data_IF_104575401261
#
_entry.id   IF_104575401261
#
_cell.length_a   1.000
_cell.length_b   1.000
_cell.length_c   1.000
_cell.angle_alpha   90.00
_cell.angle_beta   90.00
_cell.angle_gamma   90.00
#
_symmetry.space_group_name_H-M   'P 1'
#
loop_
_entity.id
_entity.type
_entity.pdbx_description
1 polymer ?
#
# COMPACT_ATOMS: atom_id res chain seq x y z
N UNK A 1 6.31 -3.22 17.33
CA UNK A 1 5.30 -3.50 16.64
C UNK A 1 5.09 -3.08 15.03
N UNK A 2 4.49 -1.70 15.26
CA UNK A 2 3.80 -0.90 14.57
C UNK A 2 4.75 0.23 13.83
N UNK A 3 5.80 0.23 14.03
CA UNK A 3 6.98 0.71 12.88
C UNK A 3 7.43 -0.35 12.00
N UNK A 4 7.44 -1.44 12.83
CA UNK A 4 8.26 -2.81 12.02
C UNK A 4 7.58 -3.15 10.94
N UNK A 5 5.72 -3.47 10.97
CA UNK A 5 4.82 -3.76 10.38
C UNK A 5 4.82 -2.57 9.17
N UNK A 6 4.66 -1.21 9.95
CA UNK A 6 4.84 -0.56 8.53
C UNK A 6 6.03 -0.65 7.19
N UNK A 7 7.01 -0.32 7.81
CA UNK A 7 8.33 -0.46 6.99
C UNK A 7 8.60 -1.88 6.44
N UNK A 8 7.73 -2.66 6.64
CA UNK A 8 7.88 -3.96 6.03
C UNK A 8 6.68 -3.96 4.79
N UNK A 9 5.74 -3.52 5.53
CA UNK A 9 4.11 -3.24 3.88
C UNK A 9 4.78 -2.38 3.24
N UNK A 10 5.63 -1.49 3.58
CA UNK A 10 6.35 0.08 2.85
C UNK A 10 7.34 -0.58 1.63
N UNK A 11 8.18 -1.39 2.50
CA UNK A 11 9.50 -1.72 1.22
C UNK A 11 8.86 -3.22 0.78
N UNK A 12 7.63 -4.08 1.21
CA UNK A 12 7.01 -4.98 0.47
C UNK A 12 6.47 -4.16 -1.12
N UNK A 13 5.41 -3.07 -0.66
CA UNK A 13 5.10 -2.36 -2.09
C UNK A 13 5.45 -1.95 -2.59
N UNK A 14 7.24 -1.46 -2.02
CA UNK A 14 8.62 -1.15 -3.03
C UNK A 14 8.90 -1.72 -3.95
N UNK A 15 8.86 -3.40 -3.64
CA UNK A 15 9.49 -4.79 -4.22
C UNK A 15 8.60 -4.57 -5.06
N UNK A 16 6.78 -4.93 -4.70
CA UNK A 16 5.72 -4.97 -6.11
C UNK A 16 5.73 -3.95 -6.99
N UNK A 17 6.63 -2.80 -6.65
CA UNK A 17 6.64 -1.90 -8.14
C UNK A 17 7.89 -1.87 -9.12
N UNK A 18 8.73 -2.77 -8.22
CA UNK A 18 10.00 -3.75 -9.01
C UNK A 18 9.35 -4.57 -9.92
N UNK A 19 8.12 -5.39 -9.23
CA UNK A 19 7.74 -6.44 -9.73
C UNK A 19 6.63 -5.94 -10.85
N UNK A 20 6.14 -5.15 -10.67
CA UNK A 20 5.10 -4.66 -11.64
C UNK A 20 5.11 -3.84 -12.78
N UNK A 21 6.75 -2.96 -12.83
CA UNK A 21 7.57 -2.85 -13.97
C UNK A 21 7.68 -4.32 -14.94
N UNK A 22 8.20 -5.86 -14.34
CA UNK A 22 8.40 -6.66 -14.98
C UNK A 22 7.44 -7.19 -15.63
N UNK A 23 5.98 -6.84 -15.28
CA UNK A 23 4.88 -7.17 -15.82
C UNK A 23 3.91 -6.26 -16.14
N UNK A 24 4.68 -5.08 -16.62
CA UNK A 24 4.16 -4.33 -17.45
C UNK A 24 2.76 -4.01 -17.10
N UNK A 25 2.56 -3.42 -15.56
CA UNK A 25 0.98 -3.12 -14.99
C UNK A 25 0.34 -1.82 -15.81
N UNK A 26 1.24 -1.39 -16.33
CA UNK A 26 1.10 0.28 -16.85
C UNK A 26 -0.10 -0.28 -17.81
N UNK A 27 0.05 -1.22 -18.51
CA UNK A 27 -1.38 -1.40 -19.08
C UNK A 27 -2.93 -2.43 -18.57
N UNK A 28 -2.84 -2.60 -17.04
CA UNK A 28 -3.93 -2.26 -16.27
C UNK A 28 -4.49 -0.92 -15.86
N UNK A 29 -3.67 0.06 -16.22
CA UNK A 29 -4.23 1.52 -15.59
C UNK A 29 -4.81 2.03 -16.11
N UNK A 30 -5.95 2.71 -15.90
CA UNK A 30 -7.13 2.95 -16.54
C UNK A 30 -6.63 4.42 -17.71
N UNK A 31 -5.46 5.34 -16.75
CA UNK A 31 -4.85 6.68 -18.03
C UNK A 31 -3.62 5.80 -18.62
N UNK A 32 -2.89 5.03 -18.12
CA UNK A 32 -1.17 4.97 -18.88
C UNK A 32 -1.55 3.59 -19.64
N UNK A 33 -2.76 3.17 -19.72
CA UNK A 33 -2.83 1.74 -20.76
C UNK A 33 -3.74 2.49 -22.03
N UNK A 34 -3.66 3.49 -21.70
CA UNK A 34 -3.73 4.66 -23.42
C UNK A 34 -2.60 5.26 -24.02
N UNK A 35 -1.49 4.87 -23.36
CA UNK A 35 -0.69 5.89 -23.98
C UNK A 35 0.37 4.59 -24.75
N UNK A 36 0.61 4.70 -26.12
CA UNK A 36 1.72 3.51 -26.52
C UNK A 36 2.89 2.91 -25.51
N UNK A 37 3.04 1.58 -25.38
CA UNK A 37 3.83 1.21 -24.47
C UNK A 37 5.20 1.67 -23.98
N UNK A 38 5.97 2.52 -24.69
CA UNK A 38 7.34 2.93 -24.40
C UNK A 38 6.98 4.11 -23.66
N UNK A 39 6.15 4.74 -24.09
CA UNK A 39 5.29 6.02 -23.11
C UNK A 39 5.19 5.82 -22.04
N UNK A 40 4.14 4.86 -22.14
CA UNK A 40 3.83 4.37 -20.57
C UNK A 40 4.74 3.83 -19.95
N UNK A 41 5.10 2.60 -20.13
CA UNK A 41 6.49 2.67 -19.46
C UNK A 41 7.51 3.59 -18.64
N UNK A 42 7.96 4.57 -19.70
CA UNK A 42 8.54 6.43 -19.17
C UNK A 42 7.63 6.85 -17.71
N UNK A 43 6.88 6.63 -18.34
CA UNK A 43 5.64 7.57 -17.57
C UNK A 43 5.26 6.52 -16.10
N UNK A 44 5.60 5.49 -16.06
CA UNK A 44 5.30 4.86 -15.05
C UNK A 44 6.46 5.03 -13.99
N UNK A 45 7.75 5.25 -14.12
CA UNK A 45 8.96 5.38 -13.79
C UNK A 45 9.01 6.31 -13.22
N UNK A 46 8.84 7.46 -13.76
CA UNK A 46 8.78 9.44 -13.39
C UNK A 46 8.19 9.70 -12.88
N UNK A 47 6.69 9.31 -12.65
CA UNK A 47 5.61 9.46 -12.05
C UNK A 47 5.70 8.57 -10.08
N UNK A 48 6.68 7.53 -10.26
CA UNK A 48 6.90 7.16 -8.90
C UNK A 48 7.53 7.86 -8.49
N UNK A 49 8.81 8.27 -9.01
CA UNK A 49 9.97 9.55 -8.24
C UNK A 49 9.22 10.30 -7.05
N UNK A 50 8.60 11.01 -7.87
CA UNK A 50 7.72 11.94 -7.04
C UNK A 50 6.70 11.68 -6.01
N UNK A 51 5.74 10.92 -6.40
CA UNK A 51 5.27 9.51 -5.54
C UNK A 51 5.87 9.27 -4.47
N UNK A 52 6.62 8.57 -4.67
CA UNK A 52 7.86 7.85 -3.26
C UNK A 52 8.42 8.92 -2.34
N UNK A 53 8.90 9.98 -3.02
CA UNK A 53 9.44 11.02 -2.42
C UNK A 53 8.14 11.94 -0.89
N UNK A 54 7.44 11.82 -2.00
CA UNK A 54 6.30 12.44 -1.05
C UNK A 54 5.56 11.19 -0.13
N UNK A 55 5.28 10.22 -0.54
CA UNK A 55 5.19 9.10 1.15
C UNK A 55 6.25 8.66 1.39
N UNK A 56 7.76 9.32 1.15
CA UNK A 56 8.52 9.26 2.10
C UNK A 56 8.70 10.45 3.42
N UNK A 57 8.35 11.34 2.88
CA UNK A 57 8.31 12.32 3.55
C UNK A 57 7.23 12.54 4.32
N UNK A 58 5.59 12.32 3.91
CA UNK A 58 4.70 12.30 4.89
C UNK A 58 5.03 11.26 5.19
N UNK A 59 4.99 9.68 5.52
CA UNK A 59 5.11 8.85 6.56
C UNK A 59 5.86 9.10 7.07
N UNK A 60 7.71 9.71 7.09
CA UNK A 60 8.60 9.94 8.51
C UNK A 60 8.07 11.54 8.88
N UNK A 61 7.44 12.26 8.62
CA UNK A 61 7.41 13.56 8.89
C UNK A 61 7.38 13.90 10.79
N UNK A 62 8.15 15.00 10.76
CA UNK A 62 8.12 15.44 12.55
C UNK A 62 6.82 15.42 13.39
N UNK A 63 5.34 15.79 12.23
CA UNK A 63 4.45 16.18 12.81
C UNK A 63 3.82 14.74 13.25
N UNK A 64 2.94 14.24 14.45
CA UNK A 64 2.85 12.83 14.78
C UNK A 64 1.63 12.45 14.14
N UNK A 65 0.68 13.47 13.87
CA UNK A 65 -0.90 13.34 13.36
C UNK A 65 -0.74 13.46 12.27
N UNK A 66 0.01 13.73 10.98
CA UNK A 66 0.25 13.96 9.65
C UNK A 66 0.98 12.75 9.64
N UNK A 67 2.02 11.87 10.30
CA UNK A 67 3.18 10.28 10.27
C UNK A 67 2.30 9.28 10.64
N UNK A 68 1.27 9.81 11.39
CA UNK A 68 0.50 8.40 11.50
C UNK A 68 -1.15 8.37 10.57
N UNK A 69 -1.93 9.21 10.51
CA UNK A 69 -2.73 9.29 9.36
C UNK A 69 -2.25 8.46 8.15
N UNK A 70 -0.98 9.49 7.87
CA UNK A 70 -0.47 8.88 5.77
C UNK A 70 -0.10 7.26 6.16
N UNK A 71 0.11 6.73 7.19
CA UNK A 71 0.83 5.52 7.53
C UNK A 71 -0.33 4.47 7.52
N UNK A 72 -1.58 5.16 8.39
CA UNK A 72 -2.90 4.66 8.33
C UNK A 72 -3.67 4.58 6.81
N UNK A 73 -3.75 5.55 5.97
CA UNK A 73 -3.72 5.47 4.53
C UNK A 73 -3.13 4.76 3.63
N UNK A 74 -1.44 4.37 3.66
CA UNK A 74 -0.73 3.64 3.14
C UNK A 74 -1.20 1.91 3.24
N UNK A 75 -1.52 2.07 4.70
CA UNK A 75 -2.09 0.43 4.97
C UNK A 75 -3.21 0.34 4.87
N UNK A 76 -4.20 1.11 4.60
CA UNK A 76 -5.22 1.01 3.78
C UNK A 76 -5.25 0.96 2.35
N UNK A 77 -4.35 1.63 1.65
CA UNK A 77 -4.15 1.77 0.34
C UNK A 77 -3.26 0.08 0.11
N UNK A 78 -2.86 -0.43 0.82
CA UNK A 78 -1.77 -2.06 0.37
C UNK A 78 -3.10 -3.15 0.37
N UNK A 79 -4.38 -3.05 1.39
CA UNK A 79 -5.44 -3.88 1.41
C UNK A 79 -6.43 -3.57 0.50
N UNK A 80 -6.75 -2.51 -0.25
CA UNK A 80 -7.51 -2.38 -1.20
C UNK A 80 -7.08 -2.77 -2.74
N UNK A 81 -5.39 -2.62 -2.76
CA UNK A 81 -4.64 -3.04 -3.95
C UNK A 81 -4.31 -4.07 -4.06
N UNK A 82 -4.24 -5.02 -3.09
CA UNK A 82 -4.43 -6.04 -2.97
C UNK A 82 -5.46 -6.84 -3.84
N UNK A 83 -6.99 -6.33 -3.16
CA UNK A 83 -8.18 -6.40 -3.51
C UNK A 83 -8.34 -6.36 -4.79
N UNK A 84 -7.64 -4.86 -5.50
CA UNK A 84 -7.63 -4.77 -6.69
C UNK A 84 -7.42 -5.75 -7.80
N UNK A 85 -5.44 -6.06 -7.45
CA UNK A 85 -5.04 -7.37 -8.27
C UNK A 85 -5.94 -8.67 -8.18
N UNK A 86 -6.66 -8.98 -7.33
CA UNK A 86 -7.33 -10.18 -7.00
C UNK A 86 -8.77 -9.77 -8.08
N UNK A 87 -9.61 -8.63 -8.35
CA UNK A 87 -10.25 -8.76 -9.14
C UNK A 87 -10.18 -8.62 -10.66
N UNK A 88 -8.50 -7.89 -10.96
CA UNK A 88 -8.06 -7.97 -12.60
C UNK A 88 -7.33 -9.37 -12.81
N UNK A 89 -7.22 -10.26 -11.73
CA UNK A 89 -6.28 -11.89 -11.77
C UNK A 89 -6.85 -12.60 -13.07
N UNK A 90 -8.33 -12.33 -13.64
CA UNK A 90 -9.04 -12.70 -14.73
C UNK A 90 -8.70 -12.13 -16.14
N UNK A 91 -7.99 -10.85 -15.78
CA UNK A 91 -8.15 -10.18 -17.42
C UNK A 91 -6.64 -10.70 -18.22
N UNK A 92 -6.83 -10.57 -19.43
CA UNK A 92 -5.68 -11.39 -20.56
C UNK A 92 -4.46 -10.21 -20.43
N UNK A 93 -4.74 -9.43 -19.57
CA UNK A 93 -3.42 -8.84 -19.76
C UNK A 93 -2.73 -8.45 -18.11
N UNK A 94 -3.43 -9.17 -17.65
CA UNK A 94 -2.41 -9.49 -16.12
C UNK A 94 -1.83 -10.36 -15.82
N UNK A 95 -0.56 -10.03 -15.85
CA UNK A 95 0.65 -11.17 -15.73
C UNK A 95 1.40 -11.67 -14.67
N UNK A 96 0.69 -11.54 -13.55
CA UNK A 96 1.41 -11.43 -12.33
C UNK A 96 0.71 -13.13 -11.75
N UNK A 97 1.54 -14.22 -12.00
CA UNK A 97 1.47 -15.48 -11.67
C UNK A 97 2.44 -16.22 -11.30
N UNK A 98 3.14 -15.40 -10.93
CA UNK A 98 4.46 -15.84 -10.05
C UNK A 98 4.15 -16.13 -8.62
N UNK A 99 4.76 -16.84 -7.86
CA UNK A 99 5.22 -16.33 -6.49
C UNK A 99 5.82 -15.80 -5.81
N UNK A 100 6.46 -15.33 -6.25
CA UNK A 100 7.10 -14.07 -5.62
C UNK A 100 5.62 -12.67 -5.80
N UNK A 101 5.57 -12.96 -7.13
CA UNK A 101 4.47 -11.55 -7.59
C UNK A 101 3.00 -11.62 -6.61
N UNK A 102 2.72 -12.74 -6.17
CA UNK A 102 1.15 -13.15 -5.43
C UNK A 102 1.71 -13.32 -4.26
N UNK A 103 2.96 -13.20 -3.61
CA UNK A 103 3.61 -13.23 -2.16
C UNK A 103 3.86 -11.26 -1.82
N UNK A 104 4.71 -10.96 -2.77
CA UNK A 104 4.66 -9.41 -2.73
C UNK A 104 3.14 -8.70 -2.79
N UNK A 105 2.00 -9.21 -3.81
CA UNK A 105 0.80 -8.55 -3.92
C UNK A 105 0.21 -8.61 -2.33
N UNK A 106 -0.09 -9.64 -2.42
CA UNK A 106 -1.30 -10.44 -0.53
C UNK A 106 -0.25 -9.91 0.82
N UNK A 107 1.02 -10.61 0.48
CA UNK A 107 1.75 -10.02 2.03
C UNK A 107 2.04 -8.47 1.68
N UNK A 108 1.92 -8.06 0.92
CA UNK A 108 1.69 -6.47 0.98
C UNK A 108 0.81 -5.81 1.83
N UNK A 109 -0.62 -6.35 1.28
CA UNK A 109 -1.84 -6.50 1.74
C UNK A 109 -2.12 -6.93 3.10
N UNK A 110 -1.93 -7.94 3.23
CA UNK A 110 -1.81 -8.65 4.60
C UNK A 110 -1.36 -7.86 5.54
N UNK A 111 0.69 -7.30 5.47
CA UNK A 111 1.17 -6.47 6.35
C UNK A 111 0.04 -5.20 6.42
N UNK A 112 -0.35 -4.59 5.97
CA UNK A 112 -1.11 -3.66 5.62
C UNK A 112 -2.32 -3.79 6.95
N UNK A 113 -2.92 -4.67 6.79
CA UNK A 113 -4.37 -5.39 7.52
C UNK A 113 -3.82 -5.53 9.05
N UNK A 114 -2.30 -6.03 9.09
CA UNK A 114 -1.50 -6.16 10.53
C UNK A 114 -1.68 -4.98 11.12
N UNK A 115 -0.92 -4.19 10.61
CA UNK A 115 -0.72 -2.71 11.05
C UNK A 115 -2.14 -1.94 11.37
N UNK A 116 -2.89 -2.29 10.21
CA UNK A 116 -4.16 -1.27 11.01
C UNK A 116 -4.93 -2.05 12.40
N UNK A 117 -4.52 -2.92 12.42
CA UNK A 117 -5.37 -4.31 13.82
C UNK A 117 -4.70 -3.33 14.70
N UNK A 118 -3.05 -3.13 14.79
CA UNK A 118 -2.01 -2.64 15.51
C UNK A 118 -2.98 -1.16 16.11
N UNK A 119 -2.90 -0.33 15.18
CA UNK A 119 -3.35 1.02 15.61
C UNK A 119 -5.02 0.93 15.94
N UNK A 120 -6.20 0.11 15.94
CA UNK A 120 -7.00 -0.21 16.20
C UNK A 120 -6.72 -0.75 17.80
N UNK A 121 -6.39 -1.69 18.27
CA UNK A 121 -5.80 -2.27 19.48
C UNK A 121 -5.53 -0.98 20.18
N UNK A 122 -4.92 -0.27 19.41
CA UNK A 122 -3.75 1.06 20.22
C UNK A 122 -5.20 1.92 20.99
N UNK A 123 -5.87 2.15 19.85
CA UNK A 123 -7.16 3.15 20.04
C UNK A 123 -8.19 3.22 20.90
N UNK A 124 -8.30 1.75 20.91
CA UNK A 124 -9.49 1.06 22.10
C UNK A 124 -8.53 1.06 23.46
N UNK A 125 -7.44 1.09 23.73
CA UNK A 125 -6.59 0.74 25.23
C UNK A 125 -6.55 2.46 25.17
N UNK A 126 -7.03 3.50 24.11
CA UNK A 126 -7.04 5.16 24.85
C UNK A 126 -8.39 5.77 25.34
N UNK A 127 -9.17 4.78 24.89
CA UNK A 127 -10.34 5.67 25.49
C UNK A 127 -10.28 5.69 26.73
N UNK A 128 -11.01 6.87 27.69
CA UNK A 128 -11.37 6.60 29.13
C UNK A 128 -12.76 5.54 29.31
N UNK A 129 -12.43 4.52 30.28
CA UNK A 129 -13.89 3.78 30.74
C UNK A 129 -14.43 4.79 32.03
N UNK A 130 -15.08 5.86 31.11
CA UNK A 130 -15.88 6.81 31.71
C UNK A 130 -17.45 6.45 31.74
N UNK A 131 -18.09 5.66 32.26
CA UNK A 131 -19.46 5.65 33.04
C UNK A 131 -19.78 4.30 33.02
N UNK A 132 -18.91 3.88 34.51
CA UNK A 132 -19.61 2.77 34.85
C UNK A 132 -19.09 2.69 36.54
N UNK A 133 -20.01 4.25 36.73
CA UNK A 133 -19.96 4.52 38.53
C UNK A 133 -20.68 6.14 38.38
N UNK A 134 -22.02 5.79 38.35
CA UNK A 134 -23.46 6.64 39.43
C UNK A 134 -24.33 5.83 39.77
N UNK A 135 -24.04 5.51 41.13
CA UNK A 135 -25.47 4.90 42.05
C UNK A 135 -26.20 3.64 41.38
#
# INVERSE_FOLDING_TARGET
>A
MENLLFYLGFATLMAHELDAMTQAEWRLLLVLNRLPDAIAEMAFVLVHIPLVAGLLWITNSGNPVLRRWSRIAVAIFLVIHAGLHKRLDHSPLYTFDSDLSLGLIYGGGALGLLYLLTVLVIARQTLPIDSQTTN
#
